data_IF_363751629143
#
_entry.id   IF_363751629143
#
_cell.length_a   1.000
_cell.length_b   1.000
_cell.length_c   1.000
_cell.angle_alpha   90.00
_cell.angle_beta   90.00
_cell.angle_gamma   90.00
#
_symmetry.space_group_name_H-M   'P 1'
#
loop_
_entity.id
_entity.type
_entity.pdbx_description
1 polymer ?
#
# COMPACT_ATOMS: atom_id res chain seq x y z
N UNK A 1 11.61 15.75 -10.41
CA UNK A 1 11.22 14.30 -9.97
C UNK A 1 10.22 14.31 -9.13
N UNK A 2 9.19 13.83 -8.58
CA UNK A 2 7.89 13.89 -8.02
C UNK A 2 8.35 13.65 -6.55
N UNK A 3 7.95 14.49 -5.65
CA UNK A 3 8.12 14.35 -4.00
C UNK A 3 7.22 12.09 -4.23
N UNK A 4 8.06 11.96 -3.51
CA UNK A 4 7.84 10.58 -2.98
C UNK A 4 7.66 10.38 -1.30
N UNK A 5 6.24 10.13 -1.20
CA UNK A 5 6.11 9.83 0.22
C UNK A 5 6.16 8.08 0.83
N UNK A 6 6.73 7.74 2.19
CA UNK A 6 6.59 6.77 2.44
C UNK A 6 6.25 6.27 3.88
N UNK A 7 4.93 5.37 4.42
CA UNK A 7 4.56 5.07 5.14
C UNK A 7 5.92 4.69 6.04
N UNK A 8 5.57 4.64 7.70
CA UNK A 8 5.96 3.80 8.23
C UNK A 8 6.12 2.49 8.19
N UNK A 9 6.58 1.43 8.83
CA UNK A 9 7.20 0.18 7.89
C UNK A 9 6.34 -0.41 8.92
N UNK A 10 5.53 -1.59 8.45
CA UNK A 10 4.35 -2.31 8.89
C UNK A 10 4.79 -4.03 8.61
N UNK A 11 3.99 -5.02 9.34
CA UNK A 11 4.49 -6.41 9.32
C UNK A 11 3.01 -6.83 10.36
N UNK A 12 2.85 -8.03 9.71
CA UNK A 12 1.83 -9.26 10.41
C UNK A 12 1.56 -9.21 11.89
N UNK A 13 2.80 -9.29 12.29
CA UNK A 13 3.10 -9.26 13.97
C UNK A 13 4.35 -8.85 14.15
N UNK A 14 5.02 -8.20 15.42
CA UNK A 14 6.15 -7.62 16.03
C UNK A 14 7.12 -8.40 15.63
N UNK A 15 7.29 -9.72 15.58
CA UNK A 15 8.25 -10.85 15.23
C UNK A 15 8.40 -11.02 13.91
N UNK A 16 7.47 -10.69 13.27
CA UNK A 16 7.30 -10.97 11.83
C UNK A 16 8.90 -10.23 11.30
N UNK A 17 9.39 -11.22 10.52
CA UNK A 17 10.76 -10.63 9.73
C UNK A 17 10.74 -10.09 8.21
N UNK A 18 9.09 -9.78 7.52
CA UNK A 18 8.22 -9.23 6.49
C UNK A 18 8.44 -8.04 6.98
N UNK A 19 9.14 -7.02 6.38
CA UNK A 19 9.14 -5.59 6.59
C UNK A 19 7.95 -4.81 5.28
N UNK A 20 7.02 -4.14 5.26
CA UNK A 20 6.51 -3.07 4.36
C UNK A 20 6.59 -2.23 4.12
N UNK A 21 6.13 -1.16 3.61
CA UNK A 21 5.58 -0.32 3.51
C UNK A 21 5.18 0.05 2.49
N UNK A 22 3.98 1.33 2.44
CA UNK A 22 3.44 2.02 0.94
C UNK A 22 4.55 3.14 0.89
N UNK A 23 4.66 3.16 -0.32
CA UNK A 23 5.10 4.46 -1.30
C UNK A 23 4.00 4.90 -2.25
N UNK A 24 3.90 6.21 -1.71
CA UNK A 24 3.28 7.46 -2.69
C UNK A 24 3.91 8.24 -3.76
N UNK A 25 3.38 8.22 -4.64
CA UNK A 25 3.41 9.60 -5.31
C UNK A 25 2.24 10.51 -5.59
N UNK A 26 2.50 11.35 -5.20
CA UNK A 26 1.08 12.71 -4.79
C UNK A 26 0.50 12.80 -6.34
N UNK A 27 1.90 13.09 -7.27
CA UNK A 27 1.73 13.68 -8.35
C UNK A 27 2.06 12.67 -9.81
N UNK A 28 1.88 11.56 -9.18
CA UNK A 28 2.58 10.87 -10.54
C UNK A 28 3.62 10.01 -10.14
N UNK A 29 4.10 8.95 -10.94
CA UNK A 29 5.50 8.33 -11.10
C UNK A 29 6.20 9.53 -12.01
N UNK A 30 5.18 9.28 -13.32
CA UNK A 30 6.31 9.71 -14.46
C UNK A 30 5.18 10.86 -15.19
N UNK A 31 5.76 11.50 -16.30
CA UNK A 31 4.59 11.97 -17.02
C UNK A 31 3.24 11.61 -17.53
N UNK A 32 3.64 10.04 -17.78
CA UNK A 32 2.04 9.30 -17.90
C UNK A 32 0.96 9.21 -16.77
N UNK A 33 1.33 9.18 -15.68
CA UNK A 33 0.56 9.19 -14.39
C UNK A 33 0.75 10.23 -13.60
N UNK A 34 1.12 11.49 -14.64
CA UNK A 34 1.16 13.08 -13.88
C UNK A 34 -0.77 13.64 -13.45
N UNK A 35 -1.13 12.93 -13.95
CA UNK A 35 -2.62 13.22 -13.37
C UNK A 35 -3.62 12.21 -12.31
N UNK A 36 -2.61 11.43 -11.84
CA UNK A 36 -3.04 10.23 -10.66
C UNK A 36 -2.13 10.55 -9.66
N UNK A 37 -2.59 10.02 -8.48
CA UNK A 37 -2.05 9.63 -7.45
C UNK A 37 -1.41 8.21 -7.97
N UNK A 38 0.24 7.02 -7.85
CA UNK A 38 0.18 6.37 -7.67
C UNK A 38 0.61 5.49 -6.53
N UNK A 39 0.54 4.56 -6.22
CA UNK A 39 0.52 3.42 -5.10
C UNK A 39 1.25 2.27 -5.35
N UNK A 40 1.90 2.08 -4.31
CA UNK A 40 3.23 0.84 -4.32
C UNK A 40 3.00 0.23 -2.93
N UNK A 41 3.32 -1.07 -2.63
CA UNK A 41 3.95 -1.33 -1.58
C UNK A 41 5.10 -2.07 -2.09
N UNK A 42 5.89 -1.52 -0.97
CA UNK A 42 7.41 -1.97 -0.83
C UNK A 42 7.42 -2.91 -0.05
N UNK A 43 8.62 -4.14 -0.20
CA UNK A 43 9.28 -5.10 0.45
C UNK A 43 10.27 -4.43 1.26
N UNK A 44 10.24 -3.93 2.31
CA UNK A 44 11.52 -3.01 3.11
C UNK A 44 12.44 -4.20 3.65
N UNK A 45 12.30 -5.05 4.09
CA UNK A 45 13.06 -6.65 4.59
C UNK A 45 12.72 -7.74 4.64
N UNK A 46 13.22 -8.88 4.54
CA UNK A 46 12.64 -10.16 4.54
C UNK A 46 14.33 -10.80 4.50
N UNK A 47 13.70 -12.32 5.40
CA UNK A 47 14.96 -13.05 5.99
C UNK A 47 14.77 -14.20 4.54
N UNK A 48 14.30 -14.02 3.85
CA UNK A 48 13.86 -14.65 2.61
C UNK A 48 14.76 -14.44 1.22
N UNK A 49 14.98 -15.19 0.25
CA UNK A 49 15.40 -14.49 -0.57
C UNK A 49 14.61 -13.50 -1.76
N UNK A 50 13.37 -14.10 -1.92
CA UNK A 50 12.48 -13.67 -2.23
C UNK A 50 10.94 -14.01 -1.59
N UNK A 51 9.50 -13.35 -1.94
CA UNK A 51 8.29 -13.90 -1.27
C UNK A 51 7.29 -13.08 -2.41
N UNK A 52 6.45 -14.29 -2.35
CA UNK A 52 5.32 -13.82 -3.42
C UNK A 52 3.77 -13.69 -2.74
N UNK A 53 3.24 -12.50 -3.19
CA UNK A 53 2.53 -11.98 -2.33
C UNK A 53 1.73 -11.15 -3.35
N UNK A 54 -0.49 -11.17 -3.06
CA UNK A 54 -1.02 -10.82 -3.30
C UNK A 54 -1.28 -9.20 -2.32
N UNK A 55 -1.79 -8.31 -3.00
CA UNK A 55 -2.18 -7.24 -2.38
C UNK A 55 -2.91 -6.33 -3.12
N UNK A 56 -3.87 -6.04 -2.10
CA UNK A 56 -5.01 -4.64 -2.50
C UNK A 56 -4.89 -3.91 -1.50
N UNK A 57 -5.10 -2.55 -2.41
CA UNK A 57 -5.06 -1.25 -2.19
C UNK A 57 -6.80 -0.31 -2.19
N UNK A 58 -7.33 0.17 -0.97
CA UNK A 58 -8.54 0.49 -0.77
C UNK A 58 -8.32 1.88 0.20
N UNK A 59 -9.70 2.94 -0.29
CA UNK A 59 -9.50 4.20 0.24
C UNK A 59 -10.62 4.46 1.86
N UNK A 60 -10.13 4.72 2.23
CA UNK A 60 -11.22 4.59 3.40
C UNK A 60 -12.25 6.16 3.55
N UNK A 61 -12.91 5.99 3.17
CA UNK A 61 -14.20 7.18 3.80
C UNK A 61 -14.35 7.75 4.82
N UNK A 62 -15.42 8.73 5.25
CA UNK A 62 -15.11 9.50 6.53
C UNK A 62 -16.07 8.18 7.32
N UNK A 63 -17.04 7.38 6.74
CA UNK A 63 -17.58 6.24 7.43
C UNK A 63 -16.34 4.89 7.74
N UNK A 64 -15.15 5.09 7.54
CA UNK A 64 -14.14 4.13 7.41
C UNK A 64 -14.71 3.08 6.80
N UNK A 65 -15.66 3.11 5.42
CA UNK A 65 -16.02 1.90 4.42
C UNK A 65 -14.85 1.58 3.60
N UNK A 66 -13.94 0.84 3.12
CA UNK A 66 -13.57 0.59 1.76
C UNK A 66 -14.17 1.34 0.68
N UNK A 67 -13.33 1.79 -0.59
CA UNK A 67 -13.73 2.44 -1.45
C UNK A 67 -13.14 2.54 -2.48
N UNK A 68 -12.73 2.68 -3.74
CA UNK A 68 -11.67 2.77 -4.95
C UNK A 68 -10.90 1.81 -4.75
N UNK A 69 -11.09 0.69 -4.46
CA UNK A 69 -10.43 -0.82 -4.17
C UNK A 69 -9.28 -0.88 -5.52
N UNK A 70 -8.38 -1.69 -5.63
CA UNK A 70 -7.58 -2.09 -6.53
C UNK A 70 -6.94 -3.36 -6.14
N UNK A 71 -6.93 -4.53 -6.70
CA UNK A 71 -6.10 -5.65 -6.25
C UNK A 71 -4.88 -6.04 -7.27
N UNK A 72 -4.08 -6.62 -7.05
CA UNK A 72 -3.19 -7.59 -7.92
C UNK A 72 -3.74 -8.54 -8.82
N UNK A 73 -3.65 -8.52 -9.75
CA UNK A 73 -4.51 -9.90 -10.63
C UNK A 73 -3.70 -11.63 -9.58
N UNK A 74 -2.60 -11.03 -9.42
CA UNK A 74 -1.63 -12.73 -8.91
C UNK A 74 -0.84 -12.55 -8.11
N UNK A 75 -0.12 -13.28 -7.08
CA UNK A 75 0.91 -12.92 -6.36
C UNK A 75 2.32 -12.71 -6.82
N UNK A 76 2.91 -11.13 -6.57
CA UNK A 76 3.91 -10.83 -7.68
C UNK A 76 4.96 -11.17 -6.97
N UNK A 77 6.55 -11.35 -7.25
CA UNK A 77 7.35 -11.97 -6.61
C UNK A 77 8.22 -10.49 -6.20
N UNK A 78 8.51 -10.55 -4.77
CA UNK A 78 8.98 -9.52 -4.18
C UNK A 78 10.52 -9.82 -4.02
N UNK A 79 11.48 -9.47 -4.01
CA UNK A 79 13.53 -8.92 -3.04
C UNK A 79 13.07 -8.06 -2.59
N UNK A 80 13.86 -7.82 -1.72
CA UNK A 80 13.91 -6.63 -0.49
C UNK A 80 14.35 -5.21 -1.53
N UNK A 81 13.92 -4.46 -1.61
CA UNK A 81 13.58 -2.80 -1.36
C UNK A 81 13.19 -3.33 -3.35
N UNK A 82 12.30 -3.99 -3.29
CA UNK A 82 11.26 -4.29 -4.59
C UNK A 82 9.82 -3.70 -4.26
N UNK A 83 9.17 -2.97 -4.60
CA UNK A 83 7.77 -2.61 -5.10
C UNK A 83 7.19 -3.21 -6.48
N UNK A 84 5.65 -3.04 -5.83
CA UNK A 84 4.93 -3.28 -6.91
C UNK A 84 3.61 -2.54 -6.30
N UNK A 85 2.54 -2.10 -7.89
CA UNK A 85 1.34 -1.32 -7.32
C UNK A 85 0.62 -0.97 -8.66
N UNK A 86 -0.09 0.06 -8.80
CA UNK A 86 -0.21 0.67 -9.35
C UNK A 86 0.18 2.22 -9.97
N UNK A 87 0.69 2.41 -11.25
CA UNK A 87 0.97 3.87 -11.34
C UNK A 87 -0.01 4.98 -11.77
N UNK A 88 -1.43 4.27 -11.67
CA UNK A 88 -2.60 4.98 -11.88
C UNK A 88 -3.65 4.55 -10.91
N UNK A 89 -3.45 4.76 -9.89
CA UNK A 89 -4.47 3.95 -8.60
C UNK A 89 -5.41 4.53 -8.69
N UNK A 90 -5.76 5.88 -8.42
CA UNK A 90 -6.95 6.97 -8.91
C UNK A 90 -6.39 8.25 -9.21
N UNK A 91 -7.33 8.90 -9.99
CA UNK A 91 -7.05 10.27 -10.25
C UNK A 91 -7.11 11.36 -9.53
N UNK A 92 -6.76 11.86 -9.67
CA UNK A 92 -6.01 13.42 -8.67
C UNK A 92 -7.53 14.54 -8.72
N UNK A 93 -7.87 14.49 -9.58
CA UNK A 93 -9.32 15.61 -9.89
C UNK A 93 -10.48 14.68 -9.38
N UNK A 94 -10.21 13.21 -9.17
CA UNK A 94 -11.01 12.88 -8.16
C UNK A 94 -10.63 12.75 -6.97
N UNK A 95 -9.99 12.42 -6.99
CA UNK A 95 -9.77 12.60 -5.31
C UNK A 95 -9.70 13.89 -4.83
N UNK A 96 -9.63 14.87 -4.94
CA UNK A 96 -9.47 15.85 -4.63
C UNK A 96 -10.55 16.78 -4.28
N UNK A 97 -11.92 16.24 -5.20
CA UNK A 97 -13.33 17.09 -5.65
C UNK A 97 -13.92 16.57 -4.03
N UNK A 98 -13.97 17.30 -3.51
CA UNK A 98 -14.88 16.97 -1.96
C UNK A 98 -16.32 16.03 -1.71
N UNK A 99 -17.29 16.47 -3.29
CA UNK A 99 -17.89 15.82 -3.15
C UNK A 99 -17.71 14.27 -3.61
N UNK A 100 -16.57 13.72 -4.21
CA UNK A 100 -16.39 12.81 -3.45
C UNK A 100 -16.14 12.00 -2.39
N UNK A 101 -16.24 12.28 -0.91
CA UNK A 101 -15.82 12.28 0.55
C UNK A 101 -14.38 11.41 0.25
N UNK A 102 -13.31 11.16 -0.15
CA UNK A 102 -12.17 10.45 0.06
C UNK A 102 -11.10 10.71 0.59
N UNK A 103 -10.92 12.49 1.03
CA UNK A 103 -10.18 13.04 2.00
C UNK A 103 -10.94 13.64 3.46
N UNK A 104 -11.87 13.24 4.55
CA UNK A 104 -12.20 13.80 5.39
C UNK A 104 -11.38 14.39 6.43
N UNK A 105 -11.49 15.33 6.94
CA UNK A 105 -10.61 15.91 7.54
C UNK A 105 -9.12 16.16 6.82
N UNK A 106 -9.07 16.52 5.42
CA UNK A 106 -7.85 16.72 3.91
C UNK A 106 -7.00 15.71 4.49
N UNK A 107 -7.53 14.34 5.00
CA UNK A 107 -6.76 13.29 4.97
C UNK A 107 -6.89 11.98 4.03
N UNK A 108 -5.94 12.09 3.46
CA UNK A 108 -6.25 10.33 2.78
C UNK A 108 -5.72 9.17 3.77
N UNK A 109 -6.89 8.45 3.67
CA UNK A 109 -6.42 7.01 4.51
C UNK A 109 -6.25 6.12 3.12
N UNK A 110 -5.36 5.35 2.94
CA UNK A 110 -4.85 4.00 2.66
C UNK A 110 -5.30 3.01 3.04
N UNK A 111 -6.14 1.75 2.95
CA UNK A 111 -6.30 0.56 3.45
C UNK A 111 -5.55 -0.41 2.43
N UNK A 112 -4.61 -1.34 3.43
CA UNK A 112 -3.34 -2.07 2.47
C UNK A 112 -4.14 -3.51 3.23
N UNK A 113 -4.01 -4.61 2.22
CA UNK A 113 -4.13 -6.13 2.35
C UNK A 113 -2.99 -6.67 1.80
N UNK A 114 -2.53 -7.84 2.41
CA UNK A 114 -0.83 -8.16 1.92
C UNK A 114 -1.52 -9.87 1.99
N UNK A 115 -1.52 -10.88 1.22
CA UNK A 115 -1.84 -12.15 0.86
C UNK A 115 -0.49 -12.53 0.85
N UNK A 116 0.35 -13.40 1.60
CA UNK A 116 1.63 -13.74 1.25
C UNK A 116 1.64 -14.94 1.33
N UNK A 117 1.73 -15.62 -0.28
CA UNK A 117 2.04 -17.06 -0.35
C UNK A 117 2.64 -17.48 0.25
N UNK A 118 2.61 -18.64 0.86
CA UNK A 118 3.48 -19.75 2.04
C UNK A 118 4.07 -20.54 1.18
N UNK A 119 5.13 -21.33 1.21
CA UNK A 119 6.05 -22.25 0.72
C UNK A 119 4.81 -23.83 1.37
N UNK A 120 4.50 -24.39 0.58
CA UNK A 120 4.07 -25.84 1.27
C UNK A 120 5.08 -26.41 1.55
N UNK A 121 5.48 -26.94 2.36
CA UNK A 121 6.51 -28.15 2.96
C UNK A 121 5.39 -29.20 2.56
N UNK A 122 5.71 -30.02 1.78
CA UNK A 122 4.66 -30.92 1.23
C UNK A 122 5.31 -32.10 2.55
N UNK A 123 4.50 -32.23 2.94
CA UNK A 123 4.71 -33.46 4.37
C UNK A 123 3.47 -33.88 4.22
N UNK A 124 3.06 -35.33 2.76
CA UNK A 124 1.81 -36.38 2.47
C UNK A 124 0.26 -34.95 3.19
N UNK A 125 0.02 -34.39 1.39
CA UNK A 125 -1.40 -34.59 1.51
C UNK A 125 -2.32 -33.50 2.19
N UNK A 126 -2.58 -32.14 1.70
CA UNK A 126 -3.99 -31.15 2.13
C UNK A 126 -3.71 -30.17 1.99
N UNK A 127 -3.96 -29.69 0.61
CA UNK A 127 -4.43 -28.14 1.06
C UNK A 127 -3.11 -26.88 1.11
N UNK A 128 -3.53 -25.95 -0.15
CA UNK A 128 -2.95 -25.01 -0.23
C UNK A 128 -3.62 -23.57 0.95
N UNK A 129 -2.89 -23.21 2.00
CA UNK A 129 -3.39 -22.72 3.38
C UNK A 129 -2.71 -20.84 3.09
N UNK A 130 -3.90 -19.97 1.79
CA UNK A 130 -3.15 -18.77 1.93
C UNK A 130 -3.12 -18.05 2.80
N UNK A 131 -2.47 -17.62 4.01
CA UNK A 131 -2.05 -16.90 5.19
C UNK A 131 -2.30 -15.64 4.49
N UNK A 132 -3.50 -14.96 4.61
CA UNK A 132 -3.84 -13.82 4.56
C UNK A 132 -2.92 -12.94 6.38
N UNK A 133 -2.30 -11.34 5.58
CA UNK A 133 -1.70 -10.99 6.60
C UNK A 133 -2.29 -9.60 6.38
N UNK A 134 -3.02 -9.37 7.15
CA UNK A 134 -3.77 -8.02 6.77
C UNK A 134 -2.86 -7.01 7.67
N UNK A 135 -2.68 -5.45 7.03
CA UNK A 135 -1.77 -5.11 8.07
C UNK A 135 -2.02 -3.32 7.74
N UNK A 136 -2.53 -2.60 8.44
CA UNK A 136 -3.36 -1.54 8.77
C UNK A 136 -2.14 0.33 8.62
N UNK A 137 -2.43 0.78 7.36
CA UNK A 137 -1.58 1.88 7.58
C UNK A 137 -2.93 3.40 7.60
N UNK A 138 -2.31 4.28 8.60
CA UNK A 138 -3.22 5.39 8.23
C UNK A 138 -2.52 6.53 7.98
N UNK A 139 -3.08 7.40 7.29
CA UNK A 139 -2.85 9.11 7.34
C UNK A 139 -1.41 9.13 6.10
N UNK A 140 -1.66 9.51 5.50
CA UNK A 140 -1.51 10.60 4.22
C UNK A 140 -1.72 12.17 4.69
N UNK A 141 -1.32 12.79 5.23
CA UNK A 141 -1.92 14.33 5.18
C UNK A 141 -1.90 15.19 3.88
N UNK A 142 -2.53 15.84 3.16
CA UNK A 142 -2.65 16.46 2.23
C UNK A 142 -1.85 16.30 1.51
N UNK A 143 -1.48 15.58 0.03
CA UNK A 143 -0.51 15.87 -0.70
C UNK A 143 0.10 16.98 -1.32
N UNK A 144 1.02 17.49 -0.83
CA UNK A 144 1.89 19.18 -0.72
C UNK A 144 1.36 20.07 0.20
N UNK A 145 0.84 18.91 1.77
CA UNK A 145 1.33 20.04 3.07
C UNK A 145 2.36 19.80 3.18
N UNK A 146 3.81 20.17 4.07
CA UNK A 146 4.61 19.79 4.65
C UNK A 146 4.02 20.17 6.25
N UNK A 147 3.61 18.96 6.75
CA UNK A 147 3.36 18.53 8.40
C UNK A 147 5.02 18.92 8.90
N UNK A 148 4.83 20.26 9.38
CA UNK A 148 6.25 20.24 10.64
C UNK A 148 5.72 19.44 11.69
N UNK A 149 6.57 18.82 12.24
CA UNK A 149 6.19 18.15 13.57
C UNK A 149 6.58 19.70 14.35
N UNK A 150 5.76 19.37 16.32
CA UNK A 150 6.23 19.98 16.61
C UNK A 150 7.43 19.74 17.93
N UNK A 151 8.69 20.55 17.20
CA UNK A 151 9.50 20.41 18.36
C UNK A 151 9.44 20.36 20.29
N UNK A 152 10.14 19.05 20.49
CA UNK A 152 9.69 18.96 21.96
C UNK A 152 11.54 19.28 22.65
#
# INVERSE_FOLDING_TARGET
MGEVLKSSTFSAGANDKLKWCLRVNPKGLDEESKDYLSLYLLLVSCNKSEVRAKFKFSILNAKREETKAMESQRAYRFVQGKDWGFKKFIRRDFLLDEANGLLPDDKLTIFCEVSVVADSVNISGQSECDTVQSARVSSVGRPGSVVREPEV
#
